data_IF_612905630846
#
_entry.id   IF_612905630846
#
_cell.length_a   1.000
_cell.length_b   1.000
_cell.length_c   1.000
_cell.angle_alpha   90.00
_cell.angle_beta   90.00
_cell.angle_gamma   90.00
#
_symmetry.space_group_name_H-M   'P 1'
#
loop_
_entity.id
_entity.type
_entity.pdbx_description
1 polymer ?
#
# COMPACT_ATOMS: atom_id res chain seq x y z
N UNK A 1 -28.38 3.15 -6.06
CA UNK A 1 -27.03 3.31 -6.06
C UNK A 1 -26.76 3.59 -7.49
N UNK A 2 -25.89 4.54 -7.97
CA UNK A 2 -25.58 4.67 -9.99
C UNK A 2 -24.65 3.41 -9.73
N UNK A 3 -25.62 2.93 -11.13
CA UNK A 3 -24.63 1.99 -11.59
C UNK A 3 -23.10 2.04 -11.79
N UNK A 4 -22.09 1.26 -11.26
CA UNK A 4 -20.64 0.58 -11.51
C UNK A 4 -20.46 1.19 -12.98
N UNK A 5 -19.36 2.43 -13.29
CA UNK A 5 -18.47 2.89 -14.31
C UNK A 5 -18.03 1.09 -15.31
N UNK A 6 -18.43 0.62 -16.19
CA UNK A 6 -17.80 -0.06 -17.46
C UNK A 6 -16.83 0.10 -17.54
N UNK A 7 -15.79 -0.70 -16.72
CA UNK A 7 -14.72 -0.83 -16.74
C UNK A 7 -14.52 -1.91 -18.21
N UNK A 8 -13.79 -1.34 -19.25
CA UNK A 8 -13.05 -2.36 -19.88
C UNK A 8 -11.84 -2.89 -19.39
N UNK A 9 -12.12 -4.39 -19.23
CA UNK A 9 -10.23 -4.90 -19.03
C UNK A 9 -9.39 -4.22 -20.19
N UNK A 10 -8.37 -3.61 -19.32
CA UNK A 10 -6.96 -3.14 -19.86
C UNK A 10 -6.72 -4.12 -20.97
N UNK A 11 -6.04 -3.93 -21.79
CA UNK A 11 -4.96 -4.37 -23.10
C UNK A 11 -4.11 -5.92 -22.07
N UNK A 12 -4.16 -6.99 -23.08
CA UNK A 12 -2.84 -7.47 -22.48
C UNK A 12 -1.33 -6.89 -22.24
N UNK A 13 -0.98 -7.42 -20.75
CA UNK A 13 0.39 -6.94 -20.32
C UNK A 13 1.61 -6.94 -21.30
N UNK A 14 1.79 -6.15 -22.48
CA UNK A 14 2.94 -5.97 -23.48
C UNK A 14 3.97 -5.04 -22.80
N UNK A 15 3.47 -4.02 -22.19
CA UNK A 15 4.51 -2.69 -21.85
C UNK A 15 4.35 -2.49 -19.99
N UNK A 16 5.69 -2.07 -19.80
CA UNK A 16 5.26 -1.65 -17.62
C UNK A 16 4.22 -1.03 -17.71
N UNK A 17 3.50 -1.20 -17.01
CA UNK A 17 2.21 -0.17 -17.18
C UNK A 17 1.60 0.40 -15.51
N UNK A 18 2.41 0.18 -14.26
CA UNK A 18 2.57 0.43 -13.00
C UNK A 18 3.89 1.68 -12.75
N UNK A 19 3.00 2.49 -12.29
CA UNK A 19 3.66 3.60 -11.47
C UNK A 19 4.07 3.26 -9.76
N UNK A 20 4.92 3.05 -8.99
CA UNK A 20 5.24 3.01 -7.91
C UNK A 20 5.60 4.19 -6.71
N UNK A 21 4.84 4.48 -5.83
CA UNK A 21 5.49 5.50 -5.15
C UNK A 21 5.67 5.33 -4.00
N UNK A 22 7.00 5.44 -4.29
CA UNK A 22 7.89 5.48 -2.29
C UNK A 22 8.13 6.83 -1.81
N UNK A 23 8.04 6.46 -0.39
CA UNK A 23 8.08 7.74 0.55
C UNK A 23 9.26 7.79 1.51
N UNK A 24 10.23 8.43 1.33
CA UNK A 24 11.34 8.49 1.90
C UNK A 24 11.58 9.06 3.47
N UNK A 25 11.95 8.70 5.09
CA UNK A 25 11.54 9.20 5.51
C UNK A 25 12.96 9.48 6.58
N UNK A 26 14.56 9.54 6.02
CA UNK A 26 15.55 9.22 6.27
C UNK A 26 15.68 7.54 6.34
N UNK A 27 15.12 7.17 5.12
CA UNK A 27 15.36 5.61 5.10
C UNK A 27 16.37 5.29 3.95
N UNK A 28 16.97 6.23 3.04
CA UNK A 28 17.86 5.96 2.35
C UNK A 28 18.72 4.49 1.90
N UNK A 29 19.36 3.81 2.97
CA UNK A 29 19.56 2.46 2.76
C UNK A 29 18.82 1.55 2.44
N UNK A 30 17.26 1.55 2.65
CA UNK A 30 16.22 0.65 2.59
C UNK A 30 15.94 0.94 0.97
N UNK A 31 15.44 2.36 0.85
CA UNK A 31 15.34 2.78 -0.46
C UNK A 31 16.30 1.86 -1.11
N UNK A 32 17.49 2.81 -1.54
CA UNK A 32 18.61 2.23 -2.39
C UNK A 32 18.64 0.21 -2.76
N UNK A 33 18.77 -0.45 -1.08
CA UNK A 33 18.19 -1.68 -1.62
C UNK A 33 17.05 -1.97 -2.30
N UNK A 34 15.86 -1.60 -1.67
CA UNK A 34 14.60 -1.82 -2.76
C UNK A 34 14.43 -1.32 -4.37
N UNK A 35 15.49 -0.41 -4.70
CA UNK A 35 15.10 0.36 -5.88
C UNK A 35 16.21 -0.64 -7.04
N UNK A 36 17.49 -1.43 -5.91
CA UNK A 36 18.05 -1.97 -7.04
C UNK A 36 17.47 -3.60 -6.96
N UNK A 37 16.73 -3.74 -6.08
CA UNK A 37 15.96 -5.37 -6.38
C UNK A 37 14.91 -5.27 -7.55
N UNK A 38 14.52 -3.99 -7.83
CA UNK A 38 13.54 -3.41 -8.63
C UNK A 38 13.80 -3.48 -9.63
N UNK A 39 14.96 -3.39 -9.67
CA UNK A 39 15.86 -3.02 -10.91
C UNK A 39 15.73 -4.03 -11.94
N UNK A 40 16.44 -5.33 -10.94
CA UNK A 40 17.08 -6.72 -11.44
C UNK A 40 15.92 -7.56 -11.88
N UNK A 41 14.64 -6.96 -11.43
CA UNK A 41 13.44 -8.14 -10.87
C UNK A 41 12.03 -7.62 -11.59
N UNK A 42 12.09 -6.40 -11.57
CA UNK A 42 10.35 -5.62 -12.04
C UNK A 42 10.59 -4.98 -12.90
N UNK A 43 11.35 -4.76 -13.78
CA UNK A 43 11.69 -4.01 -15.24
C UNK A 43 10.71 -4.40 -16.11
N UNK A 44 10.05 -5.45 -16.22
CA UNK A 44 8.94 -5.57 -17.18
C UNK A 44 7.14 -5.16 -16.60
N UNK A 45 7.11 -4.80 -14.94
CA UNK A 45 5.69 -4.53 -14.61
C UNK A 45 5.80 -3.28 -14.05
N UNK A 46 7.10 -2.51 -13.50
CA UNK A 46 7.25 -1.23 -13.25
C UNK A 46 7.61 0.02 -14.86
N UNK A 47 7.20 0.65 -14.88
CA UNK A 47 7.21 1.83 -15.89
C UNK A 47 8.12 2.87 -15.19
N UNK A 48 7.74 3.47 -13.69
CA UNK A 48 7.92 4.26 -12.96
C UNK A 48 8.24 4.49 -11.98
N UNK A 49 9.32 4.74 -11.01
CA UNK A 49 8.90 5.14 -9.60
C UNK A 49 8.80 6.14 -9.29
N UNK A 50 7.91 7.10 -8.39
CA UNK A 50 8.25 8.10 -8.11
C UNK A 50 8.53 8.01 -6.82
N UNK A 51 10.18 8.43 -6.17
CA UNK A 51 10.66 8.76 -4.58
C UNK A 51 10.21 9.93 -4.16
N UNK A 52 9.55 9.96 -3.08
CA UNK A 52 9.29 11.17 -2.27
C UNK A 52 10.48 11.33 -1.54
N UNK A 53 11.57 12.28 -1.14
CA UNK A 53 12.39 12.69 -0.07
C UNK A 53 11.44 13.15 0.75
N UNK A 54 10.87 12.98 2.04
CA UNK A 54 10.09 14.32 2.65
C UNK A 54 11.08 14.55 3.95
N UNK A 55 12.50 13.77 4.32
CA UNK A 55 13.50 14.69 4.74
C UNK A 55 14.50 14.64 4.00
N UNK A 56 15.31 15.63 4.10
CA UNK A 56 16.57 16.09 3.30
C UNK A 56 17.83 14.82 3.58
N UNK A 57 17.62 14.08 2.74
CA UNK A 57 18.76 13.02 2.86
C UNK A 57 19.48 12.89 1.10
N UNK A 58 20.70 11.77 0.87
CA UNK A 58 20.89 11.94 -0.39
C UNK A 58 20.31 11.46 -1.56
N UNK A 59 20.12 11.67 -2.68
CA UNK A 59 19.28 10.72 -3.39
C UNK A 59 20.34 9.46 -4.02
N UNK A 60 19.39 8.05 -4.39
CA UNK A 60 19.76 6.62 -4.44
C UNK A 60 20.64 6.76 -5.59
N UNK A 61 21.99 5.92 -5.45
CA UNK A 61 22.91 6.10 -6.53
C UNK A 61 22.41 4.99 -7.64
N UNK A 62 22.28 5.89 -9.14
CA UNK A 62 21.82 4.63 -10.33
C UNK A 62 22.96 3.60 -10.99
N UNK A 63 22.55 2.34 -11.02
CA UNK A 63 23.30 1.51 -11.27
C UNK A 63 23.92 1.73 -12.74
N UNK A 64 25.45 1.29 -12.53
CA UNK A 64 25.94 1.64 -14.48
C UNK A 64 25.57 1.71 -15.71
N UNK A 65 24.23 0.87 -15.32
CA UNK A 65 23.24 0.77 -16.96
C UNK A 65 22.36 1.66 -16.55
N UNK A 66 22.26 2.59 -15.21
CA UNK A 66 21.03 3.49 -15.20
C UNK A 66 20.14 2.65 -14.34
N UNK A 67 18.76 2.77 -14.43
CA UNK A 67 17.44 2.43 -14.09
C UNK A 67 16.28 2.27 -15.00
N UNK A 68 16.03 0.90 -15.26
CA UNK A 68 15.04 -0.09 -16.31
C UNK A 68 13.55 1.12 -16.32
N UNK A 69 13.29 1.44 -15.40
CA UNK A 69 12.58 2.21 -15.14
C UNK A 69 12.79 3.78 -14.88
N UNK A 70 11.51 4.69 -15.08
CA UNK A 70 12.07 6.34 -15.11
C UNK A 70 11.93 6.85 -13.53
N UNK A 71 13.10 7.01 -12.99
CA UNK A 71 13.32 7.29 -11.35
C UNK A 71 12.88 8.93 -11.57
N UNK A 72 11.44 9.37 -10.87
CA UNK A 72 11.46 10.52 -10.67
C UNK A 72 11.32 10.81 -9.38
N UNK A 73 12.76 12.11 -9.05
CA UNK A 73 12.66 12.38 -7.69
C UNK A 73 12.23 13.49 -7.27
N UNK A 74 11.42 13.63 -5.87
CA UNK A 74 10.62 14.76 -5.63
C UNK A 74 11.51 14.71 -4.03
N UNK A 75 11.47 16.18 -3.50
CA UNK A 75 11.77 16.67 -2.08
C UNK A 75 10.58 17.46 -1.75
N UNK A 76 10.70 17.19 -0.21
CA UNK A 76 9.65 17.92 0.31
C UNK A 76 10.53 19.04 0.80
N UNK A 77 10.28 20.99 0.67
CA UNK A 77 10.84 21.50 1.58
C UNK A 77 10.30 21.48 3.41
N UNK A 78 9.13 20.90 3.39
CA UNK A 78 8.79 20.29 4.96
C UNK A 78 7.91 19.26 4.40
N UNK A 79 8.44 18.40 5.85
CA UNK A 79 7.75 17.11 5.85
C UNK A 79 6.05 17.19 6.16
N UNK A 80 5.37 16.42 5.24
CA UNK A 80 4.27 15.97 4.71
C UNK A 80 3.44 14.35 5.62
N UNK A 81 2.36 14.54 5.09
CA UNK A 81 1.54 13.30 5.54
C UNK A 81 1.86 11.91 5.30
N UNK A 82 1.84 10.70 5.40
CA UNK A 82 1.82 9.57 4.38
C UNK A 82 0.90 10.18 3.15
N UNK A 83 -0.44 9.81 3.62
CA UNK A 83 -1.00 9.89 2.21
C UNK A 83 -0.77 10.91 1.53
N UNK A 84 -0.80 12.19 1.84
CA UNK A 84 -0.24 13.59 1.03
C UNK A 84 0.77 13.28 0.25
N UNK A 85 1.74 12.35 0.81
CA UNK A 85 3.00 12.31 -0.49
C UNK A 85 2.49 11.43 -1.40
N UNK A 86 1.66 10.36 -1.17
CA UNK A 86 1.64 9.29 -2.19
C UNK A 86 0.43 10.16 -2.92
N UNK A 87 -0.36 11.07 -2.81
CA UNK A 87 -1.45 11.23 -3.41
C UNK A 87 -0.40 12.60 -4.17
N UNK A 88 0.19 13.03 -4.05
CA UNK A 88 1.01 13.93 -5.09
C UNK A 88 1.72 13.20 -5.93
N UNK A 89 2.36 12.03 -5.47
CA UNK A 89 3.21 11.19 -6.31
C UNK A 89 2.61 10.37 -7.46
N UNK A 90 1.41 9.83 -7.29
CA UNK A 90 0.38 9.76 -8.21
C UNK A 90 -0.74 10.02 -8.65
N UNK A 91 -0.82 11.50 -8.29
CA UNK A 91 -1.57 12.41 -9.21
C UNK A 91 -1.69 12.53 -10.49
N UNK A 92 -2.48 12.14 -11.62
CA UNK A 92 -2.64 12.53 -12.91
C UNK A 92 -1.43 11.33 -13.70
N UNK A 93 -1.08 10.37 -13.04
CA UNK A 93 -0.66 9.28 -13.65
C UNK A 93 -0.89 8.43 -14.16
N UNK A 94 -0.17 8.42 -15.71
CA UNK A 94 -0.83 8.11 -16.86
C UNK A 94 -0.99 6.18 -17.51
N UNK A 95 0.17 6.05 -15.89
CA UNK A 95 -0.16 4.32 -15.66
C UNK A 95 -1.55 3.54 -15.79
N UNK A 96 -1.80 2.39 -16.39
CA UNK A 96 -2.96 1.81 -15.69
C UNK A 96 -3.26 1.20 -14.35
N UNK A 97 -2.34 1.23 -13.86
CA UNK A 97 -1.99 0.90 -12.19
C UNK A 97 -1.45 1.65 -11.38
N UNK A 98 -1.55 2.58 -10.03
CA UNK A 98 -0.68 2.74 -8.88
C UNK A 98 -0.27 1.98 -8.07
N UNK A 99 0.88 1.50 -7.21
CA UNK A 99 1.51 1.52 -6.50
C UNK A 99 1.77 2.10 -5.30
N UNK A 100 1.38 1.92 -4.05
CA UNK A 100 1.91 2.32 -3.11
C UNK A 100 3.24 1.29 -2.48
N UNK A 101 3.90 2.03 -1.59
CA UNK A 101 4.80 1.13 -1.30
C UNK A 101 5.81 1.95 -0.40
N UNK A 102 5.83 1.00 0.75
CA UNK A 102 6.78 1.19 1.79
C UNK A 102 8.42 0.80 1.64
N UNK A 103 9.33 1.91 1.88
CA UNK A 103 10.54 1.80 1.76
C UNK A 103 10.89 0.52 2.53
N UNK A 104 10.57 0.09 3.37
CA UNK A 104 10.92 -0.94 4.50
C UNK A 104 10.64 -2.27 4.06
N UNK A 105 9.63 -2.83 2.86
CA UNK A 105 9.81 -3.24 1.83
C UNK A 105 10.50 -3.74 1.21
N UNK A 106 10.95 -5.30 1.34
CA UNK A 106 12.11 -5.85 0.55
C UNK A 106 11.23 -7.34 -0.36
N UNK A 107 12.09 -7.07 -1.61
CA UNK A 107 11.49 -8.39 -2.52
C UNK A 107 12.32 -9.65 -1.87
N UNK A 108 11.88 -10.81 -2.33
CA UNK A 108 12.52 -12.20 -1.67
C UNK A 108 13.78 -11.81 -3.03
N UNK A 109 14.51 -12.56 -2.80
CA UNK A 109 15.96 -12.83 -3.09
C UNK A 109 15.57 -13.85 -4.73
N UNK A 110 15.30 -14.89 -4.70
CA UNK A 110 15.22 -15.79 -5.58
C UNK A 110 13.75 -15.89 -5.51
N UNK A 111 12.91 -14.79 -5.75
CA UNK A 111 11.77 -14.79 -5.92
C UNK A 111 11.11 -13.80 -7.64
N UNK A 112 9.73 -14.44 -8.30
CA UNK A 112 9.79 -13.68 -9.25
C UNK A 112 9.14 -12.63 -9.08
N UNK A 113 9.11 -11.51 -10.10
CA UNK A 113 8.24 -10.56 -10.00
C UNK A 113 7.07 -10.04 -9.32
N UNK A 114 6.71 -10.04 -8.02
CA UNK A 114 5.54 -9.85 -7.20
C UNK A 114 4.66 -8.67 -8.06
N UNK A 115 5.31 -7.53 -8.86
CA UNK A 115 4.00 -6.35 -9.46
C UNK A 115 3.40 -6.87 -10.73
N UNK A 116 4.03 -7.72 -10.89
CA UNK A 116 3.18 -8.77 -11.88
C UNK A 116 1.94 -9.28 -11.93
N UNK A 117 1.88 -10.06 -10.35
CA UNK A 117 1.15 -11.21 -9.80
C UNK A 117 0.49 -9.73 -9.47
N UNK A 118 0.52 -9.12 -8.49
CA UNK A 118 0.27 -7.82 -8.31
C UNK A 118 -0.73 -7.06 -9.46
N UNK A 119 -0.34 -6.54 -9.92
CA UNK A 119 -1.34 -5.87 -11.35
C UNK A 119 -2.26 -6.79 -11.79
N UNK A 120 -1.57 -8.07 -12.37
CA UNK A 120 -2.64 -8.96 -12.60
C UNK A 120 -3.84 -9.44 -12.00
N UNK A 121 -3.72 -9.67 -10.41
CA UNK A 121 -4.75 -9.30 -9.36
C UNK A 121 -5.57 -8.12 -9.40
N UNK A 122 -5.07 -6.67 -9.35
CA UNK A 122 -6.22 -5.20 -9.34
C UNK A 122 -6.81 -5.24 -10.49
N UNK A 123 -5.81 -5.65 -12.07
CA UNK A 123 -6.93 -6.02 -13.92
C UNK A 123 -8.04 -7.12 -13.53
N UNK A 124 -8.15 -7.76 -12.00
CA UNK A 124 -9.46 -8.62 -12.29
C UNK A 124 -10.70 -7.38 -12.08
N UNK A 125 -11.66 -8.08 -12.72
CA UNK A 125 -13.01 -7.50 -12.69
C UNK A 125 -13.60 -7.39 -11.04
N UNK A 126 -13.84 -6.06 -10.69
CA UNK A 126 -14.53 -5.74 -9.64
C UNK A 126 -13.49 -5.57 -8.39
N UNK A 127 -12.21 -5.94 -8.52
CA UNK A 127 -11.26 -5.94 -7.79
C UNK A 127 -10.85 -4.00 -7.95
N UNK A 128 -10.44 -3.20 -6.57
CA UNK A 128 -10.25 -2.13 -6.31
C UNK A 128 -8.51 -2.18 -5.61
N UNK A 129 -7.98 -3.36 -5.52
CA UNK A 129 -6.81 -2.88 -4.45
C UNK A 129 -6.61 -4.61 -4.97
N UNK A 130 -5.11 -4.91 -4.98
CA UNK A 130 -4.64 -6.31 -4.74
C UNK A 130 -3.10 -5.55 -3.70
N UNK A 131 -2.90 -6.54 -2.74
CA UNK A 131 -1.99 -6.73 -1.71
C UNK A 131 -1.00 -7.84 -2.18
N UNK A 132 0.34 -7.88 -1.55
CA UNK A 132 0.90 -9.32 -1.48
C UNK A 132 0.70 -9.98 0.24
N UNK A 133 1.16 -11.34 -0.19
CA UNK A 133 1.66 -12.10 1.21
C UNK A 133 2.26 -11.22 2.03
N UNK A 134 2.58 -10.78 3.06
CA UNK A 134 3.46 -9.93 3.67
C UNK A 134 4.23 -11.28 4.98
N UNK A 135 5.68 -11.33 4.67
CA UNK A 135 6.36 -11.92 5.67
C UNK A 135 7.51 -11.61 6.72
N UNK A 136 7.68 -11.68 7.58
CA UNK A 136 9.11 -11.13 8.26
C UNK A 136 10.63 -11.61 7.87
N UNK A 137 11.39 -11.03 7.86
CA UNK A 137 12.63 -11.64 7.74
C UNK A 137 12.98 -13.06 8.19
N UNK A 138 12.04 -13.66 9.11
CA UNK A 138 12.12 -14.53 9.33
C UNK A 138 11.15 -15.50 8.41
N UNK A 139 10.63 -15.24 7.63
CA UNK A 139 9.54 -16.00 6.83
C UNK A 139 8.07 -16.14 7.44
N UNK A 140 8.09 -16.07 8.14
CA UNK A 140 6.85 -15.85 9.38
C UNK A 140 5.72 -14.66 8.68
N UNK A 141 4.14 -15.39 8.27
CA UNK A 141 3.26 -14.39 8.09
C UNK A 141 3.02 -13.72 8.78
N UNK A 142 2.92 -12.42 8.39
CA UNK A 142 2.69 -10.99 9.22
C UNK A 142 0.89 -10.87 8.76
N UNK A 143 0.81 -9.81 9.97
CA UNK A 143 -0.63 -9.82 9.97
C UNK A 143 -1.28 -8.42 9.88
N UNK A 144 -1.18 -8.90 8.17
CA UNK A 144 -1.60 -7.82 6.91
C UNK A 144 -2.96 -7.26 7.23
N UNK A 145 -3.35 -8.72 6.98
CA UNK A 145 -5.26 -8.33 7.11
C UNK A 145 -5.69 -8.30 8.37
N UNK A 146 -6.67 -7.25 8.50
CA UNK A 146 -7.25 -6.71 9.71
C UNK A 146 -8.52 -6.43 9.29
N UNK A 147 -9.53 -6.69 10.55
CA UNK A 147 -10.85 -6.37 11.08
C UNK A 147 -10.53 -4.62 11.43
N UNK A 148 -11.96 -4.48 11.16
CA UNK A 148 -12.18 -2.88 11.95
C UNK A 148 -11.69 -2.62 13.19
N UNK A 149 -10.69 -1.55 13.05
CA UNK A 149 -10.32 -1.37 14.19
C UNK A 149 -11.45 -0.94 15.32
N UNK A 150 -12.45 -1.27 15.96
CA UNK A 150 -13.18 -1.16 16.93
C UNK A 150 -12.35 -1.19 18.65
N UNK A 151 -12.87 -1.02 19.33
CA UNK A 151 -12.89 -0.90 20.91
C UNK A 151 -12.41 -2.77 21.24
N UNK A 152 -13.28 -3.32 20.89
CA UNK A 152 -13.37 -4.85 21.05
C UNK A 152 -11.96 -5.25 20.45
N UNK A 153 -11.85 -5.01 19.15
CA UNK A 153 -11.04 -5.71 18.35
C UNK A 153 -9.84 -5.32 18.29
N UNK A 154 -9.65 -4.06 19.21
CA UNK A 154 -8.28 -3.62 19.58
C UNK A 154 -7.67 -4.30 21.08
N UNK A 155 -8.81 -4.84 21.42
CA UNK A 155 -8.63 -5.30 22.99
C UNK A 155 -8.50 -6.81 22.95
N UNK A 156 -9.32 -7.11 21.97
CA UNK A 156 -8.75 -8.54 22.07
C UNK A 156 -8.02 -8.85 21.32
N UNK A 157 -7.34 -8.08 20.26
CA UNK A 157 -6.16 -8.25 19.66
C UNK A 157 -4.99 -8.31 20.66
N UNK A 158 -4.38 -6.81 21.54
CA UNK A 158 -3.73 -7.03 22.43
C UNK A 158 -3.78 -8.07 24.05
N UNK A 159 -5.05 -8.63 24.28
CA UNK A 159 -5.19 -9.45 25.57
C UNK A 159 -5.39 -11.36 24.73
N UNK A 160 -6.03 -11.28 23.40
CA UNK A 160 -6.18 -12.59 23.39
C UNK A 160 -5.14 -12.82 22.40
N UNK A 161 -4.52 -12.44 21.52
CA UNK A 161 -3.41 -12.59 20.48
C UNK A 161 -4.03 -13.45 19.60
N UNK A 162 -5.01 -13.97 19.45
CA UNK A 162 -5.35 -14.08 18.30
C UNK A 162 -5.51 -13.87 16.61
N UNK A 163 -5.45 -14.17 15.87
CA UNK A 163 -5.19 -13.78 14.45
C UNK A 163 -6.61 -13.65 14.25
N UNK A 164 -6.85 -12.33 13.29
CA UNK A 164 -8.30 -11.82 13.48
C UNK A 164 -9.21 -12.72 12.30
N UNK A 165 -10.06 -13.44 12.29
CA UNK A 165 -10.69 -14.11 11.55
C UNK A 165 -11.97 -13.01 10.10
N UNK A 166 -11.31 -11.74 10.37
CA UNK A 166 -11.82 -10.87 9.73
C UNK A 166 -11.02 -10.32 9.28
N UNK A 167 -12.05 -9.90 7.64
CA UNK A 167 -10.53 -9.27 7.02
C UNK A 167 -11.59 -7.71 6.34
N UNK A 168 -11.46 -6.09 6.79
CA UNK A 168 -11.74 -5.43 6.36
C UNK A 168 -11.16 -4.08 6.12
N UNK A 169 -10.04 -4.30 6.13
CA UNK A 169 -9.20 -3.91 5.39
C UNK A 169 -7.46 -4.43 5.74
N UNK A 170 -6.64 -3.94 4.69
CA UNK A 170 -5.16 -4.28 4.65
C UNK A 170 -4.20 -3.02 5.32
N UNK A 171 -3.01 -3.39 5.62
CA UNK A 171 -1.98 -1.83 5.59
C UNK A 171 -1.44 -1.70 4.60
N UNK A 172 -1.38 -0.60 4.19
CA UNK A 172 -0.56 0.54 3.32
C UNK A 172 0.87 0.04 2.87
N UNK A 173 1.42 -1.20 3.30
CA UNK A 173 2.73 -1.69 3.12
C UNK A 173 3.11 -1.38 1.50
N UNK A 174 1.95 -2.30 0.83
CA UNK A 174 2.12 -2.13 -0.06
C UNK A 174 0.77 -2.61 -1.29
N UNK A 175 0.21 -1.73 -1.84
CA UNK A 175 -0.67 -1.68 -2.23
C UNK A 175 -0.97 -1.69 -4.01
N UNK A 176 -1.37 -2.02 -4.45
CA UNK A 176 -1.59 -1.87 -6.25
C UNK A 176 -2.97 -1.74 -6.72
N UNK A 177 -3.45 -0.69 -7.16
CA UNK A 177 -5.14 -0.21 -7.00
C UNK A 177 -4.69 0.00 -8.80
N UNK A 178 -6.07 -0.04 -9.61
CA UNK A 178 -5.95 0.36 -10.91
C UNK A 178 -6.30 2.32 -10.61
N UNK A 179 -5.56 2.81 -11.49
CA UNK A 179 -5.77 4.39 -11.68
C UNK A 179 -6.95 5.39 -11.56
N UNK A 180 -7.69 4.44 -12.42
CA UNK A 180 -9.27 5.30 -12.51
C UNK A 180 -9.87 4.71 -11.21
N UNK A 181 -9.54 4.00 -10.65
CA UNK A 181 -10.27 3.67 -8.98
C UNK A 181 -9.39 4.43 -8.09
N UNK A 182 -7.99 4.53 -8.02
CA UNK A 182 -7.43 5.52 -6.99
C UNK A 182 -7.73 7.28 -7.20
N UNK A 183 -7.91 7.67 -8.72
CA UNK A 183 -8.61 8.82 -8.89
C UNK A 183 -9.83 8.77 -8.60
N UNK A 184 -10.56 8.33 -9.15
CA UNK A 184 -12.28 8.05 -8.61
C UNK A 184 -12.56 8.28 -6.68
N UNK A 185 -11.51 7.36 -6.34
CA UNK A 185 -11.76 7.57 -4.78
C UNK A 185 -10.67 9.33 -4.21
N UNK A 186 -9.90 10.06 -4.77
CA UNK A 186 -9.12 11.22 -4.40
C UNK A 186 -7.67 10.67 -3.98
N UNK A 187 -7.43 9.47 -3.71
CA UNK A 187 -6.74 8.35 -3.55
C UNK A 187 -6.72 8.80 -1.67
N UNK A 188 -6.16 8.81 -0.65
CA UNK A 188 -5.54 9.17 0.88
C UNK A 188 -6.48 9.87 1.32
N UNK A 189 -7.24 10.27 2.46
CA UNK A 189 -7.69 11.47 2.92
C UNK A 189 -6.59 11.77 3.92
N UNK A 190 -6.01 13.03 3.42
CA UNK A 190 -5.09 13.67 3.68
C UNK A 190 -5.31 14.15 5.04
N UNK A 191 -5.99 14.33 5.55
CA UNK A 191 -6.62 14.50 6.93
C UNK A 191 -5.95 13.77 8.10
N UNK A 192 -5.59 12.80 7.49
CA UNK A 192 -4.85 11.64 8.87
C UNK A 192 -2.91 11.68 8.13
N UNK A 193 -2.80 12.25 9.12
CA UNK A 193 -0.96 13.02 8.98
C UNK A 193 -0.44 11.30 9.02
N UNK A 194 -0.74 10.25 9.73
CA UNK A 194 -0.08 9.29 9.87
C UNK A 194 -1.18 8.00 10.44
N UNK A 195 -1.23 6.99 10.26
CA UNK A 195 -2.42 5.73 10.63
C UNK A 195 -3.67 6.08 10.51
N UNK A 196 -4.03 4.97 9.54
CA UNK A 196 -5.62 5.15 9.21
C UNK A 196 -5.72 5.18 7.98
N UNK A 197 -4.92 6.29 7.14
CA UNK A 197 -5.19 6.32 5.45
C UNK A 197 -5.36 5.43 5.43
N UNK A 198 -4.43 3.88 5.33
CA UNK A 198 -4.89 2.72 4.86
C UNK A 198 -6.44 1.95 5.36
N UNK A 199 -6.19 2.32 6.33
CA UNK A 199 -7.78 1.37 6.99
C UNK A 199 -8.88 2.60 5.90
N UNK A 200 -8.94 4.07 5.98
CA UNK A 200 -10.17 4.72 5.46
C UNK A 200 -10.22 4.58 3.96
N UNK A 201 -9.09 4.39 3.30
CA UNK A 201 -9.16 4.00 1.88
C UNK A 201 -9.54 2.62 1.30
N UNK A 202 -9.14 1.85 2.15
CA UNK A 202 -9.99 0.09 2.11
C UNK A 202 -11.29 -0.08 2.40
N UNK A 203 -11.82 1.06 3.34
CA UNK A 203 -13.48 1.20 3.82
C UNK A 203 -13.87 1.76 2.44
N UNK A 204 -13.69 3.02 2.08
CA UNK A 204 -13.64 3.69 0.95
C UNK A 204 -13.86 2.87 -0.49
N UNK A 205 -12.89 2.02 -0.73
CA UNK A 205 -13.35 0.73 -1.87
C UNK A 205 -14.42 0.38 -1.72
N UNK A 206 -14.55 -0.33 -0.23
CA UNK A 206 -15.75 -1.55 -0.11
C UNK A 206 -17.12 -0.74 -0.24
N UNK A 207 -16.84 0.33 0.88
CA UNK A 207 -18.47 1.06 0.11
C UNK A 207 -18.61 1.42 -0.87
N UNK A 208 -17.71 1.77 -2.35
CA UNK A 208 -17.90 1.87 -3.91
C UNK A 208 -18.20 0.48 -4.13
N UNK A 209 -18.02 -0.64 -3.33
CA UNK A 209 -18.77 -2.28 -3.92
C UNK A 209 -17.35 -2.79 -4.35
N UNK A 210 -16.20 -1.92 -4.56
CA UNK A 210 -14.68 -2.72 -4.36
C UNK A 210 -14.12 -3.61 -3.79
N UNK A 211 -13.38 -4.66 -4.79
CA UNK A 211 -13.05 -6.02 -3.63
C UNK A 211 -11.45 -5.56 -3.15
N UNK A 212 -10.86 -5.81 -2.41
CA UNK A 212 -9.82 -5.92 -1.93
C UNK A 212 -9.50 -7.65 -2.00
N UNK A 213 -8.30 -8.00 -2.97
CA UNK A 213 -7.80 -9.10 -3.07
C UNK A 213 -6.45 -9.43 -2.74
N UNK A 214 -5.82 -10.44 -2.10
CA UNK A 214 -4.46 -11.12 -1.90
C UNK A 214 -3.68 -11.63 -3.16
N UNK A 215 -2.94 -10.90 -3.55
CA UNK A 215 -2.14 -11.54 -4.97
C UNK A 215 -1.70 -12.67 -4.89
N UNK A 216 -1.01 -13.76 -5.52
CA UNK A 216 -0.27 -14.83 -5.41
C UNK A 216 1.25 -14.21 -5.29
N UNK A 217 1.83 -13.10 -4.15
CA UNK A 217 2.87 -12.75 -4.14
C UNK A 217 3.63 -12.39 -3.45
N UNK A 218 4.61 -12.00 -2.71
CA UNK A 218 5.11 -12.70 -1.77
C UNK A 218 6.00 -11.52 -1.32
N UNK A 219 6.15 -10.48 -0.51
CA UNK A 219 6.94 -9.74 -0.05
C UNK A 219 7.50 -9.85 1.44
N UNK A 220 8.35 -9.43 1.97
CA UNK A 220 9.55 -9.00 3.21
C UNK A 220 9.26 -7.83 3.47
N UNK A 221 8.35 -7.35 4.89
CA UNK A 221 8.04 -6.31 5.73
C UNK A 221 9.02 -6.35 6.98
N UNK A 222 9.69 -5.76 7.10
CA UNK A 222 10.72 -5.77 7.73
C UNK A 222 10.04 -5.29 9.37
N UNK A 223 9.25 -4.46 8.86
CA UNK A 223 8.39 -3.67 9.92
C UNK A 223 9.20 -2.90 10.88
N UNK A 224 9.74 -1.88 10.78
CA UNK A 224 10.72 -1.62 11.96
C UNK A 224 9.80 -0.95 12.86
N UNK A 225 9.90 -2.02 13.60
CA UNK A 225 9.60 -1.50 15.60
C UNK A 225 10.16 -0.49 16.01
N UNK A 226 11.12 0.49 15.36
CA UNK A 226 11.80 1.46 15.93
C UNK A 226 11.37 2.63 16.50
N UNK A 227 9.54 2.86 15.62
CA UNK A 227 8.81 3.45 15.87
C UNK A 227 7.96 3.27 17.48
N UNK A 228 8.38 2.33 18.12
CA UNK A 228 7.41 1.76 19.46
C UNK A 228 7.93 2.58 20.67
N UNK A 229 9.26 3.45 20.66
CA UNK A 229 9.71 3.85 21.87
C UNK A 229 9.36 5.67 21.62
N UNK A 230 8.58 6.13 20.61
CA UNK A 230 8.72 7.81 20.62
C UNK A 230 7.47 8.24 20.96
N UNK A 231 6.94 9.14 21.54
CA UNK A 231 5.93 9.65 21.78
C UNK A 231 5.04 10.59 20.77
N UNK A 232 5.58 11.04 19.74
CA UNK A 232 4.98 11.57 18.67
C UNK A 232 4.16 10.48 17.90
N UNK A 233 4.67 9.56 17.01
CA UNK A 233 4.27 7.90 17.05
C UNK A 233 2.43 7.75 17.43
N UNK A 234 2.47 7.17 18.83
CA UNK A 234 1.41 7.24 19.72
C UNK A 234 0.27 8.43 19.31
N UNK A 235 0.89 9.78 19.59
CA UNK A 235 -0.20 10.76 19.31
C UNK A 235 -0.60 10.64 18.37
N UNK A 236 -0.11 10.46 17.16
CA UNK A 236 -0.91 10.60 15.84
C UNK A 236 -1.92 9.28 15.56
N UNK A 237 -1.64 8.13 16.29
CA UNK A 237 -2.11 6.77 16.32
C UNK A 237 -3.20 7.25 17.13
N UNK A 238 -3.42 7.75 18.20
CA UNK A 238 -4.46 8.06 18.94
C UNK A 238 -5.59 9.36 18.44
N UNK A 239 -4.62 10.58 17.77
CA UNK A 239 -5.46 11.08 17.08
C UNK A 239 -6.35 10.55 15.61
N UNK A 240 -5.61 9.14 14.80
CA UNK A 240 -6.30 9.42 13.68
C UNK A 240 -7.22 8.05 13.83
N UNK A 241 -7.06 6.93 14.90
CA UNK A 241 -8.09 6.57 15.30
C UNK A 241 -9.47 7.33 15.52
N UNK A 242 -9.31 8.55 16.40
CA UNK A 242 -10.31 9.30 16.88
C UNK A 242 -10.92 10.32 15.93
N UNK A 243 -10.28 10.50 14.79
CA UNK A 243 -10.89 10.59 13.30
C UNK A 243 -11.69 9.58 12.52
N UNK A 244 -10.79 8.50 12.57
CA UNK A 244 -12.10 7.40 11.79
C UNK A 244 -12.89 7.04 12.43
N UNK A 245 -12.90 6.77 14.16
CA UNK A 245 -13.85 6.70 14.28
C UNK A 245 -15.17 7.81 14.54
N UNK A 246 -14.87 9.08 14.19
CA UNK A 246 -15.55 10.26 13.95
C UNK A 246 -16.08 10.67 12.53
N UNK A 247 -15.77 9.58 11.96
CA UNK A 247 -15.64 9.37 10.30
C UNK A 247 -16.88 8.85 9.79
N UNK A 248 -17.88 9.31 9.38
CA UNK A 248 -19.32 8.25 8.44
C UNK A 248 -18.72 6.74 7.47
N UNK A 249 -17.56 6.98 7.15
CA UNK A 249 -16.86 6.11 6.41
C UNK A 249 -17.14 4.66 7.51
N UNK A 250 -16.54 4.76 8.76
CA UNK A 250 -16.49 4.10 9.53
C UNK A 250 -17.66 3.36 10.24
N UNK A 251 -18.57 3.97 10.03
CA UNK A 251 -19.86 3.88 10.28
C UNK A 251 -20.96 3.20 9.48
N UNK A 252 -20.62 3.63 8.43
CA UNK A 252 -21.35 3.01 7.66
C UNK A 252 -20.21 1.56 6.58
N UNK A 253 -19.37 1.89 6.84
CA UNK A 253 -18.82 0.26 6.62
C UNK A 253 -18.57 -0.73 7.98
N UNK A 254 -19.22 -0.66 9.01
CA UNK A 254 -19.65 -1.93 9.79
C UNK A 254 -20.70 -2.90 9.25
N UNK A 255 -21.39 -2.22 8.72
CA UNK A 255 -22.49 -2.87 8.30
C UNK A 255 -21.85 -4.28 6.75
N UNK A 256 -20.92 -3.73 6.45
CA UNK A 256 -20.33 -4.53 5.13
C UNK A 256 -20.12 -6.00 5.98
N UNK A 257 -20.08 -7.03 5.06
CA UNK A 257 -19.85 -8.30 5.07
C UNK A 257 -18.33 -8.48 5.10
N UNK A 258 -18.14 -9.40 5.91
CA UNK A 258 -16.53 -9.74 6.11
C UNK A 258 -15.91 -10.07 4.71
N UNK A 259 -14.85 -9.90 3.82
CA UNK A 259 -13.48 -10.18 2.90
C UNK A 259 -13.24 -11.45 3.30
N UNK A 260 -13.24 -12.34 2.19
CA UNK A 260 -12.38 -13.49 2.39
C UNK A 260 -11.34 -13.14 1.72
N UNK A 261 -10.14 -13.35 2.97
CA UNK A 261 -8.53 -13.16 2.67
C UNK A 261 -7.78 -13.62 1.72
N UNK A 262 -6.11 -13.34 1.74
CA UNK A 262 -5.65 -13.98 0.58
C UNK A 262 -5.78 -15.71 0.83
N UNK A 263 -5.41 -15.96 -0.67
CA UNK A 263 -5.26 -17.87 -0.67
C UNK A 263 -4.21 -17.67 -0.41
N UNK A 264 -3.60 -18.45 1.02
CA UNK A 264 -2.59 -18.82 1.94
C UNK A 264 -1.74 -19.44 1.07
N UNK A 265 -0.56 -19.89 0.27
CA UNK A 265 0.00 -20.79 -0.38
C UNK A 265 -0.07 -21.68 0.91
N UNK A 266 -0.31 -23.33 0.92
CA UNK A 266 -0.10 -24.07 1.95
C UNK A 266 1.54 -24.22 1.64
#
# INVERSE_FOLDING_TARGET
MPPLPAFSAPAPASAANLVVSIVSHGHGALVQALLQAMAQRCAASVARVVLTLNLPEAPPRAPAAGWPFVLELRCNALPAGFGTNHNRALAGAPEAFVCVLNPDVALLPDGADPFAALVQAAGMRGVGCAYPLQVDVLGRVQDSERALPTLVALWQRRVRRRGEQRLDWVNGACLVLPSPVWAALGGFDEGYHMYCEDVDLCLRLRLAGWGLVGATAVVVHAGDRASRRAWRPLWWHVRSLLRLWASPVFWRARGLPSLQGAVRPE
#
